data_IF_254414975621
#
_entry.id   IF_254414975621
#
_cell.length_a   1.000
_cell.length_b   1.000
_cell.length_c   1.000
_cell.angle_alpha   90.00
_cell.angle_beta   90.00
_cell.angle_gamma   90.00
#
_symmetry.space_group_name_H-M   'P 1'
#
loop_
_entity.id
_entity.type
_entity.pdbx_description
1 polymer ?
#
# COMPACT_ATOMS: atom_id res chain seq x y z
N UNK A 1 23.36 -14.94 2.71
CA UNK A 1 22.00 -15.49 2.64
C UNK A 1 20.43 -14.82 2.88
N UNK A 2 20.28 -13.81 3.28
CA UNK A 2 19.41 -12.26 3.29
C UNK A 2 18.14 -12.84 2.18
N UNK A 3 18.93 -12.48 0.87
CA UNK A 3 18.44 -12.44 -0.54
C UNK A 3 17.17 -13.30 -1.27
N UNK A 4 17.09 -14.69 -0.35
CA UNK A 4 15.70 -15.69 -0.26
C UNK A 4 14.60 -14.84 0.49
N UNK A 5 15.12 -14.84 1.53
CA UNK A 5 13.89 -14.05 2.37
C UNK A 5 13.36 -12.97 2.01
N UNK A 6 14.19 -12.10 1.15
CA UNK A 6 13.55 -10.75 0.83
C UNK A 6 12.38 -10.86 -0.57
N UNK A 7 13.11 -12.40 -1.43
CA UNK A 7 12.50 -12.33 -2.38
C UNK A 7 11.02 -13.22 -1.74
N UNK A 8 11.22 -13.84 -0.73
CA UNK A 8 9.99 -14.36 -0.75
C UNK A 8 8.58 -13.77 -0.09
N UNK A 9 8.84 -12.52 0.67
CA UNK A 9 8.64 -11.50 1.74
C UNK A 9 7.57 -10.50 0.11
N UNK A 10 8.73 -10.76 -1.09
CA UNK A 10 8.24 -9.63 -1.94
C UNK A 10 7.10 -10.02 -2.90
N UNK A 11 7.00 -11.80 -2.73
CA UNK A 11 6.16 -12.86 -3.61
C UNK A 11 4.57 -12.82 -2.76
N UNK A 12 5.33 -12.54 -0.93
CA UNK A 12 3.56 -12.59 -0.26
C UNK A 12 3.34 -10.99 -0.42
N UNK A 13 3.86 -10.01 -0.31
CA UNK A 13 3.58 -8.69 -0.34
C UNK A 13 2.45 -8.28 -2.06
N UNK A 14 3.20 -9.12 -2.84
CA UNK A 14 2.68 -9.08 -4.42
C UNK A 14 1.27 -9.63 -4.02
N UNK A 15 1.16 -11.34 -3.58
CA UNK A 15 0.21 -11.54 -3.46
C UNK A 15 -1.08 -10.72 -2.65
N UNK A 16 -0.37 -10.31 -1.66
CA UNK A 16 -1.57 -9.50 -1.12
C UNK A 16 -2.26 -8.38 -1.45
N UNK A 17 -1.35 -7.36 -2.12
CA UNK A 17 -1.87 -6.42 -3.04
C UNK A 17 -2.14 -6.65 -4.05
N UNK A 18 -2.07 -7.63 -4.54
CA UNK A 18 -2.82 -8.09 -5.96
C UNK A 18 -4.46 -8.78 -5.37
N UNK A 19 -4.57 -9.84 -4.63
CA UNK A 19 -6.25 -9.72 -3.70
C UNK A 19 -6.25 -8.94 -3.50
N UNK A 20 -5.70 -7.69 -2.63
CA UNK A 20 -6.59 -6.57 -2.40
C UNK A 20 -7.15 -5.73 -3.12
N UNK A 21 -6.42 -5.00 -4.58
CA UNK A 21 -6.86 -4.57 -5.90
C UNK A 21 -8.31 -5.24 -6.45
N UNK A 22 -7.63 -6.50 -6.31
CA UNK A 22 -9.01 -7.24 -6.83
C UNK A 22 -10.68 -7.10 -5.63
N UNK A 23 -10.34 -6.76 -4.54
CA UNK A 23 -11.08 -6.95 -3.57
C UNK A 23 -12.13 -5.45 -3.64
N UNK A 24 -10.75 -4.33 -3.72
CA UNK A 24 -11.04 -2.85 -4.20
C UNK A 24 -12.28 -2.81 -5.05
N UNK A 25 -11.77 -3.55 -6.57
CA UNK A 25 -11.97 -3.34 -7.56
C UNK A 25 -13.74 -3.50 -7.76
N UNK A 26 -13.96 -5.65 -6.75
CA UNK A 26 -15.51 -5.91 -6.99
C UNK A 26 -16.01 -5.29 -6.08
N UNK A 27 -15.65 -4.31 -4.89
CA UNK A 27 -16.51 -3.60 -4.12
C UNK A 27 -16.67 -2.45 -4.95
N UNK A 28 -15.86 -1.75 -5.48
CA UNK A 28 -16.64 -0.42 -6.72
C UNK A 28 -17.72 -1.06 -7.29
N UNK A 29 -17.33 -2.29 -8.25
CA UNK A 29 -18.57 -2.85 -9.33
C UNK A 29 -19.75 -2.78 -9.03
N UNK A 30 -19.55 -3.68 -7.56
CA UNK A 30 -20.63 -4.09 -6.54
C UNK A 30 -21.51 -2.77 -6.45
N UNK A 31 -20.66 -1.58 -5.50
CA UNK A 31 -21.44 -0.36 -5.21
C UNK A 31 -22.29 0.16 -6.43
N UNK A 32 -21.06 0.21 -7.92
CA UNK A 32 -22.67 0.79 -8.83
C UNK A 32 -23.74 0.17 -9.18
N UNK A 33 -23.53 -1.69 -8.70
CA UNK A 33 -25.19 -1.89 -8.77
C UNK A 33 -26.12 -1.90 -7.55
N UNK A 34 -25.75 -1.23 -6.76
CA UNK A 34 -26.20 -1.21 -5.38
C UNK A 34 -26.03 -2.45 -4.33
N UNK A 35 -25.38 -3.48 -4.39
CA UNK A 35 -24.85 -4.39 -4.09
C UNK A 35 -23.58 -4.05 -3.01
N UNK A 36 -23.67 -5.09 -1.55
CA UNK A 36 -22.78 -4.54 -0.61
C UNK A 36 -21.70 -5.54 -0.81
N UNK A 37 -20.45 -4.47 -0.57
CA UNK A 37 -19.16 -5.76 -0.72
C UNK A 37 -18.76 -5.73 0.30
N UNK A 38 -17.49 -6.64 0.09
CA UNK A 38 -16.71 -7.29 1.61
C UNK A 38 -15.86 -5.45 2.14
N UNK A 39 -16.52 -4.63 2.60
CA UNK A 39 -16.33 -3.51 3.26
C UNK A 39 -14.80 -3.43 3.97
N UNK A 40 -15.01 -4.40 4.82
CA UNK A 40 -14.06 -4.92 5.89
C UNK A 40 -13.72 -6.22 6.11
N UNK A 41 -12.46 -6.71 6.70
CA UNK A 41 -11.94 -7.81 6.76
C UNK A 41 -11.02 -7.60 8.23
N UNK A 42 -11.75 -8.05 8.93
CA UNK A 42 -11.18 -8.40 10.57
C UNK A 42 -10.65 -7.12 11.23
N UNK A 43 -11.45 -5.94 10.94
CA UNK A 43 -11.36 -4.62 11.82
C UNK A 43 -10.82 -3.73 10.41
N UNK A 44 -10.58 -4.42 9.26
CA UNK A 44 -9.03 -3.59 8.37
C UNK A 44 -10.67 -3.10 7.05
N UNK A 45 -10.40 -1.98 7.28
CA UNK A 45 -11.26 -1.36 5.98
C UNK A 45 -10.84 -1.65 4.46
N UNK A 46 -11.53 -2.09 3.78
CA UNK A 46 -11.16 -2.03 2.09
C UNK A 46 -11.83 -1.11 1.38
N UNK A 47 -10.41 -0.34 1.12
CA UNK A 47 -11.25 1.36 -0.37
C UNK A 47 -12.06 0.14 -1.22
N UNK A 48 -12.95 1.39 -1.72
CA UNK A 48 -13.93 0.48 -2.74
C UNK A 48 -13.85 1.55 -3.74
N UNK A 49 -12.97 2.36 -4.08
CA UNK A 49 -12.36 3.33 -5.08
C UNK A 49 -11.41 2.75 -6.43
N UNK A 50 -11.10 2.82 -8.10
CA UNK A 50 -11.06 2.86 -8.79
C UNK A 50 -9.36 2.97 -8.89
N UNK A 51 -9.26 4.38 -7.66
CA UNK A 51 -7.99 5.07 -8.14
C UNK A 51 -6.93 3.94 -6.45
N UNK A 52 -8.07 3.55 -5.69
CA UNK A 52 -6.80 2.51 -4.71
C UNK A 52 -6.80 1.25 -5.90
N UNK A 53 -7.70 1.06 -6.53
CA UNK A 53 -7.42 -0.43 -7.69
C UNK A 53 -5.82 -0.09 -8.53
N UNK A 54 -6.21 0.51 -8.56
CA UNK A 54 -5.03 0.84 -9.81
C UNK A 54 -3.56 1.23 -9.08
N UNK A 55 -3.63 2.06 -7.69
CA UNK A 55 -2.30 2.11 -7.36
C UNK A 55 -1.87 0.67 -6.59
N UNK A 56 -3.07 -0.07 -5.60
CA UNK A 56 -2.82 -1.63 -5.28
C UNK A 56 -1.89 -2.23 -6.33
N UNK A 57 -2.95 -2.30 -7.20
CA UNK A 57 -2.21 -3.40 -8.49
C UNK A 57 -1.11 -2.97 -8.88
N UNK A 58 -0.68 -1.62 -9.40
CA UNK A 58 0.94 -1.16 -9.83
C UNK A 58 1.79 -1.41 -8.36
N UNK A 59 1.48 -1.43 -7.52
CA UNK A 59 2.74 -2.22 -6.36
C UNK A 59 2.28 -3.44 -6.74
N UNK A 60 1.62 -4.17 -6.96
CA UNK A 60 1.16 -5.43 -6.60
C UNK A 60 1.97 -6.32 -7.41
N UNK A 61 2.04 -5.56 -8.95
CA UNK A 61 2.92 -6.05 -10.03
C UNK A 61 4.49 -5.66 -9.79
N UNK A 62 4.86 -4.30 -9.31
CA UNK A 62 6.17 -3.95 -9.40
C UNK A 62 6.68 -4.85 -8.38
N UNK A 63 6.18 -5.63 -7.25
CA UNK A 63 6.60 -6.71 -6.61
C UNK A 63 6.91 -8.12 -6.82
N UNK A 64 6.07 -8.05 -7.89
CA UNK A 64 6.31 -9.19 -8.69
C UNK A 64 7.23 -9.12 -9.81
N UNK A 65 7.63 -8.31 -10.43
CA UNK A 65 8.82 -7.46 -11.14
C UNK A 65 10.21 -8.30 -10.77
N UNK A 66 10.14 -8.46 -9.04
CA UNK A 66 11.28 -8.76 -8.51
C UNK A 66 11.56 -10.27 -8.73
N UNK A 67 10.81 -10.97 -8.63
CA UNK A 67 10.67 -12.23 -9.44
C UNK A 67 10.65 -12.56 -11.00
N UNK A 68 10.46 -12.12 -11.51
CA UNK A 68 10.58 -12.26 -12.79
C UNK A 68 12.29 -12.13 -12.93
N UNK A 69 12.62 -10.63 -12.41
CA UNK A 69 14.18 -10.69 -12.70
C UNK A 69 15.28 -11.62 -11.95
N UNK A 70 15.05 -12.71 -11.51
CA UNK A 70 15.65 -13.87 -10.24
C UNK A 70 16.95 -13.42 -10.26
N UNK A 71 17.59 -13.74 -12.06
CA UNK A 71 19.33 -13.45 -12.66
C UNK A 71 20.36 -12.64 -12.52
N UNK A 72 19.21 -10.85 -12.62
CA UNK A 72 19.22 -9.79 -11.96
C UNK A 72 19.25 -9.36 -11.00
N UNK A 73 20.18 -9.44 -10.27
CA UNK A 73 19.69 -8.84 -8.44
C UNK A 73 19.48 -7.68 -8.44
N UNK A 74 20.52 -6.68 -9.38
CA UNK A 74 20.27 -5.33 -9.55
C UNK A 74 18.85 -4.73 -9.77
N UNK A 75 18.42 -5.50 -11.07
CA UNK A 75 16.95 -5.41 -11.47
C UNK A 75 15.85 -5.65 -10.25
N UNK A 76 16.12 -7.12 -9.84
CA UNK A 76 15.60 -7.61 -9.05
C UNK A 76 15.32 -6.30 -7.31
N UNK A 77 16.04 -6.38 -6.62
CA UNK A 77 16.47 -5.35 -5.75
C UNK A 77 15.86 -4.01 -6.10
N UNK A 78 15.88 -3.33 -7.25
CA UNK A 78 15.19 -1.58 -7.89
C UNK A 78 13.81 -2.24 -7.40
N UNK A 79 12.89 -3.15 -8.31
CA UNK A 79 11.73 -3.71 -8.21
C UNK A 79 11.39 -3.34 -6.59
N UNK A 80 11.93 -4.49 -5.67
CA UNK A 80 11.59 -4.17 -4.32
C UNK A 80 11.05 -2.77 -4.24
N UNK A 81 12.43 -1.85 -4.10
CA UNK A 81 13.06 -0.49 -3.68
C UNK A 81 11.31 0.14 -4.25
N UNK A 82 11.30 -0.10 -5.33
CA UNK A 82 10.28 0.48 -6.07
C UNK A 82 8.89 0.34 -5.06
N UNK A 83 8.74 -0.35 -5.40
CA UNK A 83 7.33 -1.33 -4.65
C UNK A 83 6.98 -0.79 -3.09
N UNK A 84 8.46 -0.98 -2.78
CA UNK A 84 8.11 -0.92 -1.31
C UNK A 84 8.38 0.82 -1.26
N UNK A 85 8.75 1.82 -1.67
CA UNK A 85 8.22 3.40 -1.81
C UNK A 85 7.37 3.78 -2.15
N UNK A 86 6.85 3.23 -3.25
CA UNK A 86 5.47 3.42 -3.53
C UNK A 86 3.84 3.42 -2.83
N UNK A 87 4.47 1.76 -1.59
CA UNK A 87 3.61 1.96 -0.68
C UNK A 87 3.50 2.93 0.65
N UNK A 88 5.10 2.90 0.69
CA UNK A 88 4.69 3.93 2.06
C UNK A 88 4.58 5.81 1.37
N UNK A 89 4.48 6.01 0.17
CA UNK A 89 4.15 7.03 -0.72
C UNK A 89 2.82 6.82 -0.08
N UNK A 90 1.44 6.30 -0.40
CA UNK A 90 0.44 6.04 -0.28
C UNK A 90 -0.19 6.01 1.33
N UNK A 91 0.78 5.36 1.85
CA UNK A 91 0.70 6.03 3.55
C UNK A 91 0.72 7.23 3.44
N UNK A 92 1.65 7.75 3.40
CA UNK A 92 2.24 9.21 3.47
C UNK A 92 0.45 10.09 3.17
N UNK A 93 0.03 10.05 1.72
CA UNK A 93 -1.11 10.40 1.09
C UNK A 93 -2.29 10.01 2.38
N UNK A 94 -2.36 8.52 2.34
CA UNK A 94 -3.72 8.22 3.22
C UNK A 94 -3.18 9.25 4.86
N UNK A 95 -2.20 9.39 5.24
CA UNK A 95 -2.31 10.24 6.78
C UNK A 95 -2.50 11.64 6.25
N UNK A 96 -2.28 11.95 4.84
CA UNK A 96 -2.28 13.74 4.85
C UNK A 96 -3.97 13.66 4.48
N UNK A 97 -4.43 12.81 3.72
CA UNK A 97 -5.79 12.17 3.28
C UNK A 97 -6.56 12.43 4.84
N UNK A 98 -6.43 11.47 5.71
CA UNK A 98 -6.75 11.81 7.10
C UNK A 98 -7.01 13.08 7.94
N UNK A 99 -6.05 13.60 7.90
CA UNK A 99 -5.47 15.22 8.39
C UNK A 99 -6.30 15.82 8.01
N UNK A 100 -6.64 15.96 6.72
CA UNK A 100 -7.67 16.89 5.92
C UNK A 100 -9.17 16.57 6.52
N UNK A 101 -9.70 15.57 6.31
CA UNK A 101 -10.84 15.17 6.74
C UNK A 101 -10.91 15.65 7.70
N UNK A 102 -9.91 15.30 9.52
CA UNK A 102 -10.15 15.80 10.64
C UNK A 102 -10.29 17.11 10.87
N UNK A 103 -8.93 17.80 9.94
CA UNK A 103 -9.49 19.46 10.36
C UNK A 103 -10.61 19.63 9.32
N UNK A 104 -11.34 19.49 7.96
CA UNK A 104 -13.00 19.77 7.65
C UNK A 104 -13.41 19.42 8.76
N UNK A 105 -14.01 18.26 9.66
CA UNK A 105 -14.76 17.52 10.64
C UNK A 105 -14.41 19.08 11.75
N UNK A 106 -13.25 19.33 12.16
CA UNK A 106 -13.30 20.08 13.46
C UNK A 106 -13.53 21.71 13.13
N UNK A 107 -13.68 22.28 11.77
CA UNK A 107 -14.12 23.39 11.16
C UNK A 107 -15.95 23.04 11.02
N UNK A 108 -16.49 22.22 10.37
CA UNK A 108 -17.98 21.79 10.80
C UNK A 108 -18.65 21.73 11.85
N UNK A 109 -17.48 21.19 13.35
CA UNK A 109 -18.32 21.31 14.33
C UNK A 109 -18.35 22.78 15.29
N UNK A 110 -17.14 23.43 14.79
CA UNK A 110 -16.70 25.06 15.33
C UNK A 110 -18.79 25.64 14.12
N UNK A 111 -18.87 25.12 13.57
CA UNK A 111 -20.25 25.95 12.74
C UNK A 111 -21.62 25.47 13.12
N UNK A 112 -21.37 24.50 14.10
CA UNK A 112 -22.73 23.83 14.87
C UNK A 112 -23.11 22.21 14.37
N UNK A 113 -21.99 21.98 13.22
CA UNK A 113 -22.91 20.49 12.72
C UNK A 113 -22.43 19.56 13.52
N UNK A 114 -23.22 18.59 14.00
CA UNK A 114 -22.50 17.42 14.56
C UNK A 114 -22.03 16.33 13.86
N UNK A 115 -20.71 16.38 13.96
CA UNK A 115 -19.63 15.71 12.76
C UNK A 115 -19.70 14.17 13.51
N UNK A 116 -20.34 13.25 13.21
CA UNK A 116 -20.26 12.01 13.36
C UNK A 116 -18.77 11.06 12.97
N UNK A 117 -17.22 12.11 12.45
CA UNK A 117 -16.50 12.24 11.43
C UNK A 117 -15.42 11.11 12.99
N UNK A 118 -15.19 11.09 13.76
CA UNK A 118 -14.33 10.60 14.51
C UNK A 118 -14.15 9.25 14.02
N UNK A 119 -15.18 8.45 14.07
CA UNK A 119 -14.80 6.99 13.48
C UNK A 119 -14.40 6.88 12.10
N UNK A 120 -14.47 7.93 11.19
CA UNK A 120 -14.12 7.64 9.51
C UNK A 120 -12.42 8.02 9.59
N UNK A 121 -11.91 8.80 10.59
CA UNK A 121 -10.57 8.86 11.11
C UNK A 121 -9.79 7.57 11.26
N UNK A 122 -10.07 6.82 11.97
CA UNK A 122 -9.53 5.23 12.51
C UNK A 122 -10.02 4.39 11.43
N UNK A 123 -11.09 4.56 10.71
CA UNK A 123 -10.99 3.58 9.31
C UNK A 123 -10.43 3.83 8.48
N UNK A 124 -9.75 5.66 8.37
CA UNK A 124 -8.75 5.48 7.30
C UNK A 124 -7.43 5.41 7.80
N UNK A 125 -7.14 5.68 8.84
CA UNK A 125 -5.69 4.79 9.67
C UNK A 125 -6.14 3.25 9.62
N UNK A 126 -6.78 2.47 9.80
CA UNK A 126 -7.31 1.07 9.58
C UNK A 126 -7.01 0.41 8.33
N UNK A 127 -7.08 1.26 7.33
CA UNK A 127 -7.31 1.53 6.28
C UNK A 127 -6.27 0.10 5.57
N UNK A 128 -6.45 -0.81 4.69
CA UNK A 128 -5.94 -1.63 4.12
C UNK A 128 -4.48 -1.41 3.41
N UNK A 129 -4.78 -0.33 2.93
CA UNK A 129 -3.41 0.26 1.76
C UNK A 129 -2.26 0.90 3.07
N UNK A 130 -2.43 1.31 4.27
CA UNK A 130 -2.06 1.79 5.06
C UNK A 130 -0.95 0.96 6.01
N UNK A 131 -1.74 -0.14 6.53
CA UNK A 131 -1.36 -1.44 7.30
C UNK A 131 -0.10 -2.03 5.89
N UNK A 132 -0.44 -2.61 4.42
CA UNK A 132 0.97 -2.75 3.96
C UNK A 132 1.92 -2.20 3.90
N UNK A 133 1.49 -1.15 3.41
CA UNK A 133 2.71 0.31 3.34
C UNK A 133 3.75 0.07 4.57
N UNK A 134 3.02 -0.02 6.18
CA UNK A 134 3.73 -0.15 6.79
C UNK A 134 4.26 -1.07 7.08
N UNK A 135 3.92 -2.39 6.75
CA UNK A 135 4.77 -3.55 6.65
C UNK A 135 6.26 -3.52 5.49
N UNK A 136 5.45 -2.45 4.37
CA UNK A 136 6.86 -2.79 3.35
C UNK A 136 8.27 -1.82 3.99
N UNK A 137 8.08 -1.14 5.04
CA UNK A 137 9.16 -0.48 5.70
C UNK A 137 10.83 -1.27 6.00
N UNK A 138 10.30 -2.72 6.56
CA UNK A 138 11.54 -3.31 6.51
C UNK A 138 12.26 -3.78 5.31
N UNK A 139 11.37 -3.72 4.24
CA UNK A 139 11.28 -4.23 3.02
C UNK A 139 12.54 -2.97 2.59
N UNK A 140 12.01 -2.29 2.54
CA UNK A 140 12.36 -0.46 1.96
C UNK A 140 14.26 -0.58 2.67
N UNK A 141 14.19 -0.76 3.83
CA UNK A 141 15.12 -1.03 4.35
C UNK A 141 16.35 -1.41 3.98
N UNK A 142 15.90 -2.79 3.66
CA UNK A 142 17.12 -3.65 3.15
C UNK A 142 17.29 -3.90 2.18
N UNK A 143 16.00 -3.12 0.98
CA UNK A 143 16.93 -3.15 -0.57
C UNK A 143 17.42 -2.16 -0.78
N UNK A 144 17.27 -0.97 0.14
CA UNK A 144 18.64 0.11 0.10
C UNK A 144 19.76 -0.18 0.49
N UNK A 145 20.16 -1.33 1.90
CA UNK A 145 21.72 -2.12 2.05
C UNK A 145 21.68 -2.29 0.70
N UNK A 146 21.29 -3.28 0.40
CA UNK A 146 21.35 -4.15 -0.89
C UNK A 146 21.77 -3.17 -2.24
N UNK A 147 21.08 -2.85 -2.55
CA UNK A 147 21.53 -1.74 -3.55
C UNK A 147 22.70 -0.83 -3.25
N UNK A 148 22.95 -0.44 -2.12
CA UNK A 148 24.12 0.64 -1.81
C UNK A 148 25.45 -0.64 -1.85
N UNK A 149 25.11 -2.03 -1.44
CA UNK A 149 26.30 -2.81 -1.42
C UNK A 149 26.69 -3.04 -3.03
N UNK A 150 25.73 -3.04 -3.97
CA UNK A 150 26.01 -3.69 -5.29
C UNK A 150 26.66 -2.24 -6.06
N UNK A 151 26.17 -0.77 -5.52
CA UNK A 151 26.85 0.45 -6.45
C UNK A 151 28.48 0.66 -5.48
N UNK A 152 28.81 0.14 -4.72
CA UNK A 152 30.06 -0.19 -4.10
C UNK A 152 31.21 -0.83 -4.55
N UNK A 153 30.34 -1.91 -5.30
CA UNK A 153 31.16 -3.40 -5.93
C UNK A 153 31.21 -2.86 -7.62
N UNK A 154 30.93 -1.83 -8.05
CA UNK A 154 31.07 -1.67 -9.06
C UNK A 154 32.10 -0.86 -9.66
N UNK A 155 33.58 -1.02 -10.12
CA UNK A 155 34.39 -0.20 -10.63
C UNK A 155 33.71 0.77 -11.97
N UNK A 156 34.69 1.73 -11.66
CA UNK A 156 33.95 2.88 -12.80
C UNK A 156 34.23 2.60 -14.20
#
# INVERSE_FOLDING_TARGET
MPSFSLKMASATMSIIYLIGALLTLANWLLGLSGLKGIEEIGGITIPSDPGAFIVLFTIGLVYAGALCYNRDRAKSFSCIFIASALALALVVINTLVALASTANAAILSLLGELSNNIITVLEEALSFDVILGVFSIPLLIFSIKELRSLTRQSPP
#
